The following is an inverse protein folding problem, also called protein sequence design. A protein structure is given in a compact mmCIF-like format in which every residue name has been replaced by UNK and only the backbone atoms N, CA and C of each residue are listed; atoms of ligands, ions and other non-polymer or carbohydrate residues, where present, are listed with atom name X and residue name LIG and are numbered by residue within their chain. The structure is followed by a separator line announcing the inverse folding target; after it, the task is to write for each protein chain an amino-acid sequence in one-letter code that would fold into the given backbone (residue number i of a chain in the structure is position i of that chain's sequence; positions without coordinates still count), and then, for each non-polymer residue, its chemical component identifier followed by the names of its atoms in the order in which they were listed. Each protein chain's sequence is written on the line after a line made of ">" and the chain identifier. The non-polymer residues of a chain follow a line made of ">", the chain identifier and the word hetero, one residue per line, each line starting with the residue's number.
data_IF_024128583847
#
_entry.id   IF_024128583847
#
_cell.length_a   1.000
_cell.length_b   1.000
_cell.length_c   1.000
_cell.angle_alpha   90.00
_cell.angle_beta   90.00
_cell.angle_gamma   90.00
#
_symmetry.space_group_name_H-M   'P 1'
#
loop_
_entity.id
_entity.type
_entity.pdbx_description
1 polymer ?
#
# COMPACT_ATOMS: atom_id res chain seq x y z
N UNK A 1 0.22 -9.91 -19.97
CA UNK A 1 -0.73 -11.12 -19.31
C UNK A 1 -0.37 -11.06 -18.06
N UNK A 2 -1.94 -11.39 -17.58
CA UNK A 2 -1.73 -11.09 -16.18
C UNK A 2 -1.22 -12.76 -15.80
N UNK A 3 -0.10 -12.57 -14.94
CA UNK A 3 0.17 -13.94 -14.00
C UNK A 3 0.65 -13.58 -12.76
N UNK A 4 0.91 -14.72 -12.11
CA UNK A 4 0.89 -15.17 -10.78
C UNK A 4 2.48 -14.43 -10.75
N UNK A 5 3.20 -14.78 -11.47
CA UNK A 5 4.76 -14.52 -11.60
C UNK A 5 5.01 -13.15 -11.70
N UNK A 6 3.89 -12.15 -11.61
CA UNK A 6 4.01 -10.94 -11.27
C UNK A 6 4.43 -10.76 -9.31
N UNK A 7 4.06 -11.16 -8.60
CA UNK A 7 4.21 -11.48 -7.34
C UNK A 7 4.98 -12.27 -7.00
N UNK A 8 6.43 -12.87 -7.77
CA UNK A 8 7.44 -14.09 -7.93
C UNK A 8 8.32 -13.41 -6.53
N UNK A 9 8.65 -12.45 -6.74
CA UNK A 9 10.21 -11.51 -6.13
C UNK A 9 9.72 -11.19 -4.57
N UNK A 10 7.87 -10.35 -4.62
CA UNK A 10 6.86 -9.73 -4.02
C UNK A 10 6.33 -10.75 -2.64
N UNK A 11 5.97 -11.84 -3.36
CA UNK A 11 5.31 -12.78 -2.11
C UNK A 11 6.23 -13.18 -1.16
N UNK A 12 7.34 -13.64 -1.32
CA UNK A 12 8.42 -13.95 -0.33
C UNK A 12 9.39 -13.32 0.27
N UNK A 13 9.63 -11.73 0.04
CA UNK A 13 9.89 -10.63 0.84
C UNK A 13 8.51 -10.26 1.56
N UNK A 14 7.51 -10.24 1.09
CA UNK A 14 6.07 -10.00 1.83
C UNK A 14 6.20 -10.98 3.30
N UNK A 15 6.29 -12.24 3.02
CA UNK A 15 6.36 -13.17 3.80
C UNK A 15 7.04 -12.90 5.18
N UNK A 16 8.44 -12.24 4.98
CA UNK A 16 9.52 -12.16 5.77
C UNK A 16 9.27 -10.68 6.70
N UNK A 17 8.28 -10.00 5.90
CA UNK A 17 7.90 -8.78 6.26
C UNK A 17 6.87 -9.28 7.48
N UNK A 18 6.32 -10.03 7.50
CA UNK A 18 5.21 -10.59 8.46
C UNK A 18 5.38 -11.31 9.31
N UNK A 19 6.84 -12.10 8.89
CA UNK A 19 7.50 -12.86 9.99
C UNK A 19 8.22 -11.76 11.13
N UNK A 20 8.78 -10.71 11.04
CA UNK A 20 9.33 -9.94 11.57
C UNK A 20 8.51 -9.10 12.15
N UNK A 21 7.18 -8.57 11.12
CA UNK A 21 6.29 -7.64 11.86
C UNK A 21 5.60 -8.38 13.24
N UNK A 22 5.54 -10.09 13.16
CA UNK A 22 4.92 -10.96 14.60
C UNK A 22 6.07 -10.77 16.03
N UNK A 23 7.55 -10.64 15.27
CA UNK A 23 8.55 -10.68 16.36
C UNK A 23 8.86 -9.36 17.02
N UNK A 24 8.25 -8.58 15.79
CA UNK A 24 8.41 -6.85 17.12
C UNK A 24 6.83 -6.58 17.57
N UNK A 25 6.09 -7.91 17.62
CA UNK A 25 4.53 -7.85 18.44
C UNK A 25 3.72 -6.63 17.54
N UNK A 26 3.69 -6.72 16.54
CA UNK A 26 2.37 -6.02 15.27
C UNK A 26 2.14 -7.00 14.36
N UNK A 27 0.43 -6.69 14.23
CA UNK A 27 -0.08 -7.52 13.25
C UNK A 27 -0.13 -6.93 12.16
N UNK A 28 0.35 -7.92 11.06
CA UNK A 28 -0.24 -6.86 9.61
C UNK A 28 -1.44 -7.59 8.86
N UNK A 29 -2.04 -7.03 8.13
CA UNK A 29 -3.18 -7.22 7.26
C UNK A 29 -2.71 -6.69 6.06
N UNK A 30 -3.82 -6.91 5.12
CA UNK A 30 -3.60 -6.50 4.01
C UNK A 30 -4.47 -7.31 2.54
N UNK A 31 -3.77 -6.53 1.40
CA UNK A 31 -4.21 -7.28 -0.01
C UNK A 31 -3.09 -6.82 -0.55
N UNK A 32 -2.47 -7.61 -2.03
CA UNK A 32 -1.79 -7.29 -3.03
C UNK A 32 -2.79 -7.61 -4.17
N UNK A 33 -3.14 -6.71 -5.42
CA UNK A 33 -4.06 -6.92 -6.60
C UNK A 33 -3.35 -6.33 -7.95
N UNK A 34 -3.24 -7.07 -8.84
CA UNK A 34 -2.96 -6.55 -9.93
C UNK A 34 -3.77 -7.41 -11.18
N UNK A 35 -4.07 -5.89 -11.75
CA UNK A 35 -5.08 -6.01 -13.34
C UNK A 35 -3.78 -5.30 -14.47
N UNK A 36 -4.56 -6.31 -15.49
CA UNK A 36 -4.21 -5.39 -16.68
C UNK A 36 -5.64 -5.41 -18.00
N UNK A 37 -5.66 -3.75 -18.06
CA UNK A 37 -6.82 -3.77 -18.97
C UNK A 37 -6.26 -3.11 -20.12
N UNK A 38 -6.81 -3.85 -21.64
CA UNK A 38 -6.53 -3.81 -22.71
C UNK A 38 -7.32 -3.10 -23.52
N UNK A 39 -7.08 -1.87 -23.78
CA UNK A 39 -7.83 -1.01 -24.52
C UNK A 39 -7.55 -0.58 -25.71
N UNK A 40 -8.22 -1.17 -26.89
CA UNK A 40 -8.38 -0.76 -28.15
C UNK A 40 -9.49 0.20 -28.72
N UNK A 41 -8.91 1.21 -29.87
CA UNK A 41 -9.25 2.14 -30.13
C UNK A 41 -9.54 2.39 -31.96
N UNK A 42 -10.83 2.20 -32.43
CA UNK A 42 -10.59 2.06 -34.24
C UNK A 42 -11.21 3.24 -34.67
N UNK A 43 -11.08 4.45 -35.52
CA UNK A 43 -12.14 4.90 -36.15
C UNK A 43 -12.26 4.28 -37.88
N UNK A 44 -13.46 5.07 -38.25
CA UNK A 44 -13.56 4.93 -39.82
C UNK A 44 -12.85 5.00 -40.58
N UNK A 45 -12.14 6.28 -40.49
CA UNK A 45 -10.83 7.05 -41.08
C UNK A 45 -9.64 6.12 -41.23
N UNK A 46 -9.76 4.70 -40.54
CA UNK A 46 -8.66 4.01 -40.25
C UNK A 46 -7.58 4.13 -39.54
N UNK A 47 -7.86 4.79 -38.30
CA UNK A 47 -7.24 4.61 -36.90
C UNK A 47 -7.62 3.43 -36.22
N UNK A 48 -6.65 2.70 -35.68
CA UNK A 48 -6.54 1.54 -34.94
C UNK A 48 -4.95 1.57 -34.16
N UNK A 49 -5.33 2.05 -32.45
CA UNK A 49 -4.60 1.46 -31.41
C UNK A 49 -4.90 0.61 -30.65
N UNK A 50 -3.62 0.29 -30.08
CA UNK A 50 -4.00 -0.94 -28.70
C UNK A 50 -3.52 -0.40 -27.67
N UNK A 51 -3.89 0.15 -26.25
CA UNK A 51 -2.67 0.14 -25.01
C UNK A 51 -3.55 -0.57 -24.55
N UNK A 52 -2.12 -1.34 -23.63
CA UNK A 52 -2.49 -1.95 -22.32
C UNK A 52 -1.88 -1.40 -20.77
N UNK A 53 -2.67 -1.22 -20.22
CA UNK A 53 -2.32 -0.77 -18.64
C UNK A 53 -2.36 -1.53 -17.46
N UNK A 54 -1.12 -2.01 -17.08
CA UNK A 54 -0.89 -2.89 -15.81
C UNK A 54 -1.34 -1.45 -15.13
N UNK A 55 -1.90 -2.40 -13.52
CA UNK A 55 -1.97 -1.53 -12.75
C UNK A 55 -1.89 -2.80 -11.55
N UNK A 56 -0.88 -2.23 -10.62
CA UNK A 56 -0.81 -2.66 -9.42
C UNK A 56 -1.11 -2.47 -8.03
N UNK A 57 -2.35 -3.24 -6.91
CA UNK A 57 -2.28 -2.43 -5.68
C UNK A 57 -2.13 -3.08 -4.77
N UNK A 58 -1.22 -2.37 -3.32
CA UNK A 58 -0.88 -2.97 -2.15
C UNK A 58 -1.54 -2.33 -1.21
N UNK A 59 -2.65 -2.72 -0.37
CA UNK A 59 -2.65 -2.21 0.67
C UNK A 59 -2.10 -2.56 2.10
N UNK A 60 -1.24 -2.23 2.98
CA UNK A 60 -1.05 -2.89 4.00
C UNK A 60 -1.16 -2.09 6.02
N UNK A 61 -2.45 -2.63 6.57
CA UNK A 61 -2.83 -2.11 7.84
C UNK A 61 -1.75 -2.68 8.91
N UNK A 62 -1.28 -2.17 9.82
CA UNK A 62 -0.43 -2.65 10.78
C UNK A 62 -1.23 -2.35 12.22
N UNK A 63 -1.06 -3.26 12.91
CA UNK A 63 -2.02 -3.10 14.70
C UNK A 63 -1.11 -3.60 15.37
N UNK A 64 -1.42 -2.86 16.74
CA UNK A 64 -1.05 -3.23 18.07
C UNK A 64 -1.63 -4.51 18.79
N UNK A 65 -0.96 -5.27 19.15
CA UNK A 65 -1.67 -6.58 19.87
C UNK A 65 -3.07 -6.27 20.42
N UNK A 66 -3.11 -5.28 21.20
CA UNK A 66 -4.16 -4.80 21.73
C UNK A 66 -5.57 -4.53 21.12
N UNK A 67 -5.10 -4.05 20.03
CA UNK A 67 -5.75 -3.53 18.57
C UNK A 67 -5.88 -1.97 19.01
N UNK A 68 -5.79 -1.40 19.70
CA UNK A 68 -6.13 -0.18 20.30
C UNK A 68 -5.18 1.01 19.16
N UNK A 69 -4.40 0.29 18.81
CA UNK A 69 -3.13 1.46 17.37
C UNK A 69 -3.62 1.03 16.43
N UNK A 70 -3.35 1.20 15.43
CA UNK A 70 -3.09 1.37 13.81
C UNK A 70 -2.51 2.21 12.99
N UNK A 71 -2.03 1.70 11.71
CA UNK A 71 -1.39 2.25 10.99
C UNK A 71 -1.67 2.01 9.63
N UNK A 72 -1.43 2.56 8.42
CA UNK A 72 -1.86 2.39 7.30
C UNK A 72 -0.46 2.51 6.15
N UNK A 73 -0.61 1.95 5.09
CA UNK A 73 0.04 2.39 4.03
C UNK A 73 -0.34 1.50 2.64
N UNK A 74 -0.17 2.32 1.57
CA UNK A 74 -0.77 2.13 0.29
C UNK A 74 0.38 1.94 -0.60
N UNK A 75 0.44 1.35 -2.08
CA UNK A 75 1.13 1.53 -3.28
C UNK A 75 0.60 1.21 -4.32
N UNK A 76 0.77 2.18 -5.25
CA UNK A 76 0.10 1.98 -6.63
C UNK A 76 1.52 1.20 -7.60
N UNK A 77 1.70 0.19 -8.10
CA UNK A 77 2.49 0.09 -9.14
C UNK A 77 2.09 -0.46 -10.33
N UNK A 78 3.40 -0.82 -10.97
CA UNK A 78 3.17 -1.74 -12.33
C UNK A 78 3.30 -2.62 -12.24
N UNK A 79 3.98 -3.26 -11.20
CA UNK A 79 4.48 -4.60 -11.69
C UNK A 79 5.31 -5.41 -10.29
N UNK A 80 5.03 -4.49 -9.35
CA UNK A 80 5.42 -4.70 -7.77
C UNK A 80 7.50 -5.05 -7.94
N UNK A 81 7.84 -5.05 -9.02
CA UNK A 81 9.07 -4.34 -8.79
C UNK A 81 10.16 -3.51 -8.03
N UNK A 82 9.01 -2.73 -7.97
CA UNK A 82 9.34 -0.56 -7.17
C UNK A 82 8.66 -0.85 -5.67
N UNK A 83 8.32 -2.30 -5.45
CA UNK A 83 7.54 -2.47 -4.12
C UNK A 83 8.74 -2.97 -3.17
N UNK A 84 9.13 -2.35 -2.09
CA UNK A 84 9.92 -3.33 -0.82
C UNK A 84 8.96 -3.34 0.37
N UNK A 85 8.63 -4.90 0.16
CA UNK A 85 7.89 -4.98 1.70
C UNK A 85 8.51 -4.83 2.92
N UNK A 86 9.99 -4.94 3.08
CA UNK A 86 10.46 -4.17 4.33
C UNK A 86 10.67 -3.00 4.52
N UNK A 87 10.61 -1.95 3.49
CA UNK A 87 10.55 -0.51 3.68
C UNK A 87 8.83 0.00 4.37
N UNK A 88 7.94 -0.59 3.59
CA UNK A 88 6.32 -0.47 4.26
C UNK A 88 6.28 -0.97 5.56
N UNK A 89 7.29 -2.24 5.94
CA UNK A 89 7.09 -3.08 7.20
C UNK A 89 7.91 -2.00 8.24
N UNK A 90 8.72 -1.60 8.41
CA UNK A 90 9.33 -0.22 8.62
C UNK A 90 8.35 0.68 9.21
N UNK A 91 8.16 1.63 8.09
CA UNK A 91 7.49 2.32 7.58
C UNK A 91 6.38 2.48 8.75
N UNK A 92 5.12 1.57 8.84
CA UNK A 92 3.92 0.87 9.38
C UNK A 92 4.45 0.99 10.93
N UNK A 93 5.57 -0.03 11.16
CA UNK A 93 6.21 0.60 12.51
C UNK A 93 6.04 1.62 13.48
N UNK A 94 7.15 2.51 12.16
CA UNK A 94 7.27 3.84 12.87
C UNK A 94 6.36 4.34 13.11
N UNK A 95 5.07 4.63 12.37
CA UNK A 95 3.61 5.21 12.54
C UNK A 95 2.88 4.40 13.43
N UNK A 96 2.99 3.48 14.23
CA UNK A 96 1.96 2.55 15.18
C UNK A 96 3.56 3.21 16.48
N UNK A 97 4.38 3.35 16.32
CA UNK A 97 5.41 4.23 17.11
C UNK A 97 4.57 5.13 17.87
N UNK A 98 4.41 6.33 16.83
CA UNK A 98 3.51 7.44 16.98
C UNK A 98 2.44 7.90 17.58
N UNK A 99 1.99 6.72 17.64
CA UNK A 99 0.50 6.48 18.03
C UNK A 99 0.28 5.94 19.50
N UNK A 100 1.78 5.87 20.28
CA UNK A 100 1.73 5.33 21.18
C UNK A 100 1.39 6.26 22.60
N UNK A 101 1.55 7.57 22.67
CA UNK A 101 1.60 8.54 22.76
C UNK A 101 -0.16 9.23 22.21
N UNK A 102 -1.01 9.07 23.28
CA UNK A 102 -1.74 9.45 23.22
C UNK A 102 -2.05 11.39 23.95
N UNK A 103 -2.48 12.62 23.44
CA UNK A 103 -2.37 14.22 24.17
C UNK A 103 -4.03 13.86 23.54
N UNK A 104 -4.49 14.01 24.69
CA UNK A 104 -6.09 15.17 24.66
C UNK A 104 -5.71 16.93 25.19
N UNK A 105 -6.18 17.12 24.15
CA UNK A 105 -6.24 18.41 23.70
C UNK A 105 -7.69 19.20 24.31
N UNK A 106 -8.10 20.26 25.05
CA UNK A 106 -9.31 20.95 25.38
C UNK A 106 -9.74 21.59 24.04
N UNK A 107 -10.84 21.65 24.31
CA UNK A 107 -11.98 22.12 23.36
C UNK A 107 -11.36 23.69 22.42
N UNK A 108 -10.56 24.09 21.48
CA UNK A 108 -10.11 25.15 21.22
C UNK A 108 -9.86 25.50 19.93
N UNK A 109 -9.05 26.52 19.36
CA UNK A 109 -8.80 26.91 18.05
C UNK A 109 -6.98 26.23 17.78
N UNK A 110 -6.58 25.72 17.13
CA UNK A 110 -5.36 24.98 16.96
C UNK A 110 -5.30 25.30 15.06
N UNK A 111 -4.19 25.61 15.31
CA UNK A 111 -2.89 25.60 13.87
C UNK A 111 -3.01 24.08 13.75
N UNK A 112 -3.60 23.62 12.61
CA UNK A 112 -3.89 22.50 11.96
C UNK A 112 -2.98 22.31 10.47
N UNK A 113 -2.29 21.59 10.63
CA UNK A 113 -1.25 21.02 9.20
C UNK A 113 -1.59 19.76 8.52
N UNK A 114 -2.21 20.10 7.45
CA UNK A 114 -2.43 18.89 7.07
C UNK A 114 -1.42 18.91 5.72
N UNK A 115 -0.58 17.48 6.31
CA UNK A 115 -0.14 16.64 5.67
C UNK A 115 -0.21 16.56 3.98
N UNK A 116 0.96 16.43 3.33
CA UNK A 116 0.45 15.82 1.60
C UNK A 116 -0.24 14.38 1.91
N UNK A 117 -1.59 14.09 1.52
CA UNK A 117 -1.77 12.64 1.24
C UNK A 117 -1.28 12.02 0.33
N UNK A 118 -0.67 10.89 0.52
CA UNK A 118 -0.61 9.82 -0.49
C UNK A 118 -1.73 9.83 -1.28
N UNK A 119 -1.42 10.29 -2.39
CA UNK A 119 -2.72 10.43 -4.02
C UNK A 119 -3.95 9.37 -3.52
N UNK A 120 -4.81 9.58 -3.65
CA UNK A 120 -6.68 8.77 -3.39
C UNK A 120 -5.39 7.85 -4.75
N UNK A 121 -5.40 6.68 -4.75
CA UNK A 121 -5.99 5.53 -5.56
C UNK A 121 -7.17 5.52 -5.95
N UNK A 122 -7.76 6.19 -7.38
CA UNK A 122 -8.43 6.39 -8.33
C UNK A 122 -8.31 4.87 -8.96
#
# INVERSE_FOLDING_TARGET
>A
MTSSEVFAGFAPALGESFARARAGGRELYGFAHHELVSSYLGSSTGLRLRHDQPTGTLEVNAKSPDRTRSAWAGRATRDFTDVDPAAIDAELAQRLAWAERRVELPAGRYETLLPRAPWPIC
#
